data_IF_243686259445
#
_entry.id   IF_243686259445
#
_cell.length_a   1.000
_cell.length_b   1.000
_cell.length_c   1.000
_cell.angle_alpha   90.00
_cell.angle_beta   90.00
_cell.angle_gamma   90.00
#
_symmetry.space_group_name_H-M   'P 1'
#
loop_
_entity.id
_entity.type
_entity.pdbx_description
1 polymer ?
#
# COMPACT_ATOMS: atom_id res chain seq x y z
N UNK A 1 -22.81 3.58 -8.01
CA UNK A 1 -21.34 3.27 -7.94
C UNK A 1 -21.00 1.89 -8.82
N UNK A 2 -20.04 2.49 -9.91
CA UNK A 2 -19.68 1.48 -10.86
C UNK A 2 -18.64 0.20 -10.30
N UNK A 3 -19.14 -0.97 -10.46
CA UNK A 3 -18.52 -2.47 -9.25
C UNK A 3 -16.96 -1.96 -10.59
N UNK A 4 -16.00 -2.34 -9.76
CA UNK A 4 -14.83 -2.54 -10.21
C UNK A 4 -14.38 -3.64 -10.86
N UNK A 5 -15.04 -4.30 -10.96
CA UNK A 5 -14.95 -5.53 -11.39
C UNK A 5 -16.81 -5.53 -12.23
N UNK A 6 -17.31 -5.40 -12.92
CA UNK A 6 -18.72 -5.85 -13.29
C UNK A 6 -18.53 -6.81 -14.07
N UNK A 7 -19.39 -8.06 -13.60
CA UNK A 7 -19.20 -9.19 -14.38
C UNK A 7 -18.22 -10.02 -14.73
N UNK A 8 -16.82 -10.30 -14.55
CA UNK A 8 -16.14 -10.04 -15.65
C UNK A 8 -15.78 -11.73 -15.55
N UNK A 9 -16.40 -11.75 -17.15
CA UNK A 9 -16.59 -13.25 -17.29
C UNK A 9 -14.81 -13.72 -17.17
N UNK A 10 -14.33 -14.08 -16.25
CA UNK A 10 -13.23 -15.00 -16.20
C UNK A 10 -13.15 -16.01 -16.36
N UNK A 11 -12.73 -16.20 -17.54
CA UNK A 11 -11.76 -17.95 -17.99
C UNK A 11 -11.16 -18.45 -16.36
N UNK A 12 -12.32 -19.34 -15.28
CA UNK A 12 -12.06 -18.97 -14.06
C UNK A 12 -10.84 -20.50 -13.94
N UNK A 13 -9.62 -20.05 -14.51
CA UNK A 13 -8.46 -20.71 -14.01
C UNK A 13 -7.71 -20.13 -12.88
N UNK A 14 -7.14 -21.38 -11.92
CA UNK A 14 -6.34 -20.81 -10.67
C UNK A 14 -5.50 -19.09 -10.67
N UNK A 15 -5.24 -19.50 -11.91
CA UNK A 15 -4.20 -18.14 -12.27
C UNK A 15 -4.97 -16.43 -12.13
N UNK A 16 -6.42 -16.62 -12.83
CA UNK A 16 -6.77 -15.56 -12.77
C UNK A 16 -7.56 -15.28 -11.10
N UNK A 17 -7.64 -15.72 -10.85
CA UNK A 17 -8.29 -15.85 -9.32
C UNK A 17 -7.05 -14.99 -7.93
N UNK A 18 -5.91 -15.90 -8.56
CA UNK A 18 -4.52 -15.36 -8.03
C UNK A 18 -3.94 -13.82 -8.31
N UNK A 19 -4.77 -13.54 -9.85
CA UNK A 19 -4.53 -12.03 -9.91
C UNK A 19 -5.38 -11.35 -9.23
N UNK A 20 -6.62 -11.43 -9.32
CA UNK A 20 -7.72 -10.78 -8.91
C UNK A 20 -7.35 -10.89 -7.48
N UNK A 21 -6.88 -11.65 -6.63
CA UNK A 21 -6.10 -11.07 -4.91
C UNK A 21 -5.49 -10.80 -4.83
N UNK A 22 -4.42 -10.71 -6.12
CA UNK A 22 -3.13 -9.92 -5.71
C UNK A 22 -2.80 -8.60 -6.75
N UNK A 23 -3.87 -8.24 -6.91
CA UNK A 23 -4.38 -6.80 -7.72
C UNK A 23 -5.24 -5.92 -6.41
N UNK A 24 -6.30 -7.15 -5.71
CA UNK A 24 -7.04 -6.67 -4.79
C UNK A 24 -5.47 -5.83 -3.78
N UNK A 25 -5.19 -6.73 -2.93
CA UNK A 25 -3.51 -6.81 -2.40
C UNK A 25 -2.70 -5.44 -2.91
N UNK A 26 -2.40 -5.36 -3.71
CA UNK A 26 -1.56 -4.38 -4.46
C UNK A 26 -2.24 -2.86 -4.45
N UNK A 27 -3.47 -2.52 -4.46
CA UNK A 27 -4.09 -1.80 -4.30
C UNK A 27 -4.28 -1.71 -2.81
N UNK A 28 -4.69 -2.22 -1.62
CA UNK A 28 -4.70 -2.25 -0.88
C UNK A 28 -3.08 -1.85 0.14
N UNK A 29 -2.22 -2.56 -0.20
CA UNK A 29 -0.66 -1.94 0.24
C UNK A 29 -0.68 -0.62 -0.35
N UNK A 30 -0.85 -0.31 -1.58
CA UNK A 30 -0.39 1.15 -1.51
C UNK A 30 -1.43 1.63 -1.19
N UNK A 31 -2.82 1.90 -0.97
CA UNK A 31 -3.62 2.80 -0.02
C UNK A 31 -2.71 2.79 1.46
N UNK A 32 -2.57 1.79 1.76
CA UNK A 32 -1.95 1.85 3.28
C UNK A 32 -0.57 2.46 3.52
N UNK A 33 0.42 2.33 2.15
CA UNK A 33 1.23 3.05 2.02
C UNK A 33 1.22 4.67 1.87
N UNK A 34 -0.11 5.03 1.23
CA UNK A 34 -0.03 6.74 0.94
C UNK A 34 -0.80 7.11 2.31
N UNK A 35 -1.57 6.41 3.08
CA UNK A 35 -2.22 6.76 4.23
C UNK A 35 -0.89 7.03 5.06
N UNK A 36 0.04 6.52 5.45
CA UNK A 36 1.14 6.45 6.25
C UNK A 36 2.36 7.24 5.85
N UNK A 37 2.67 7.57 4.84
CA UNK A 37 3.82 8.23 4.27
C UNK A 37 3.46 9.17 3.66
N UNK A 38 2.61 9.32 2.33
CA UNK A 38 2.60 10.67 1.24
C UNK A 38 2.05 11.39 1.50
N UNK A 39 0.92 11.70 2.27
CA UNK A 39 0.26 12.08 3.54
C UNK A 39 1.47 13.42 4.49
N UNK A 40 1.48 13.01 5.11
CA UNK A 40 3.06 12.85 6.61
C UNK A 40 4.26 13.57 5.50
N UNK A 41 4.49 13.08 4.02
CA UNK A 41 5.55 13.51 3.64
C UNK A 41 5.18 15.10 2.97
N UNK A 42 4.21 14.96 2.31
CA UNK A 42 3.61 16.66 2.23
C UNK A 42 3.23 17.51 3.05
N UNK A 43 2.87 16.64 4.76
CA UNK A 43 2.30 17.95 5.03
C UNK A 43 3.72 18.38 5.74
N UNK A 44 4.86 17.03 6.06
CA UNK A 44 6.24 18.04 6.57
C UNK A 44 6.93 19.07 5.50
N UNK A 45 6.00 19.43 4.13
CA UNK A 45 6.94 19.95 3.05
C UNK A 45 6.05 21.15 3.19
N UNK A 46 4.64 21.47 3.36
CA UNK A 46 3.46 22.25 3.89
C UNK A 46 4.64 23.57 5.40
N UNK A 47 4.95 22.89 5.89
CA UNK A 47 5.20 23.03 7.42
C UNK A 47 6.63 23.44 7.13
N UNK A 48 7.46 22.61 5.91
CA UNK A 48 8.96 23.53 5.89
C UNK A 48 8.66 24.63 5.56
N UNK A 49 7.85 24.66 4.36
CA UNK A 49 7.50 25.93 3.63
C UNK A 49 7.32 27.32 4.23
N UNK A 50 5.88 27.07 5.29
CA UNK A 50 5.49 27.70 6.21
C UNK A 50 6.88 28.50 7.12
N UNK A 51 7.49 27.43 7.52
CA UNK A 51 8.46 27.75 8.65
C UNK A 51 9.70 28.80 8.16
N UNK A 52 9.85 28.53 6.84
CA UNK A 52 10.79 29.82 6.04
C UNK A 52 10.41 30.76 6.02
N UNK A 53 8.81 30.44 5.47
CA UNK A 53 8.20 32.15 4.63
C UNK A 53 8.22 32.90 6.48
N UNK A 54 7.99 32.40 7.43
CA UNK A 54 7.92 32.88 8.64
C UNK A 54 9.25 34.11 9.51
N UNK A 55 10.41 33.30 8.98
CA UNK A 55 11.74 33.61 8.85
C UNK A 55 12.19 34.68 8.14
N UNK A 56 11.04 34.82 6.80
CA UNK A 56 11.70 35.77 6.20
C UNK A 56 10.46 37.12 6.13
N UNK A 57 9.94 37.05 7.68
CA UNK A 57 8.54 38.42 8.15
C UNK A 57 7.49 37.96 7.13
N UNK A 58 7.04 36.76 6.72
CA UNK A 58 5.54 36.97 5.59
C UNK A 58 4.70 36.41 6.71
N UNK A 59 3.76 37.34 6.22
CA UNK A 59 2.37 37.35 7.56
C UNK A 59 1.71 35.74 7.09
N UNK A 60 2.19 34.98 6.40
CA UNK A 60 1.91 33.62 5.91
C UNK A 60 1.15 32.28 7.45
N UNK A 61 -0.11 32.50 7.57
CA UNK A 61 -0.71 31.61 8.50
C UNK A 61 -0.54 29.92 8.46
N UNK A 62 -0.04 29.60 9.20
CA UNK A 62 0.20 28.01 9.63
C UNK A 62 -0.54 27.61 8.52
N UNK A 63 -0.34 26.45 7.95
CA UNK A 63 -1.39 25.04 7.37
C UNK A 63 -1.93 24.32 7.81
N UNK A 64 -3.12 24.04 7.27
CA UNK A 64 -4.05 23.40 7.68
C UNK A 64 -3.32 21.68 7.68
N UNK A 65 -3.01 21.50 8.68
CA UNK A 65 -1.95 20.29 8.80
C UNK A 65 -2.86 18.99 9.58
N UNK A 66 -3.13 17.99 9.04
CA UNK A 66 -3.49 16.60 9.30
C UNK A 66 -3.09 15.94 10.10
N UNK A 67 -2.22 15.60 10.34
CA UNK A 67 -0.81 14.84 11.03
C UNK A 67 -0.39 15.12 12.22
N UNK A 68 -0.77 14.67 13.18
CA UNK A 68 -0.54 15.24 14.49
C UNK A 68 0.92 15.54 14.99
N UNK A 69 1.76 14.76 14.68
CA UNK A 69 3.25 15.20 14.52
C UNK A 69 3.64 16.94 13.53
N UNK A 70 3.10 16.90 12.28
CA UNK A 70 3.52 17.78 11.22
C UNK A 70 2.66 19.08 12.20
N UNK A 71 1.56 19.05 13.20
CA UNK A 71 0.59 19.94 13.74
C UNK A 71 1.43 20.42 15.14
N UNK A 72 1.95 19.39 15.61
CA UNK A 72 2.41 19.92 16.82
C UNK A 72 4.07 20.38 16.71
N UNK A 73 4.73 19.74 15.68
CA UNK A 73 5.90 20.64 14.98
C UNK A 73 5.71 22.27 14.94
N UNK A 74 4.70 22.46 13.75
CA UNK A 74 4.29 23.74 13.74
C UNK A 74 4.01 24.65 14.62
N UNK A 75 3.41 24.17 15.57
CA UNK A 75 3.33 24.67 17.01
C UNK A 75 4.12 24.96 18.02
N UNK A 76 5.02 24.24 18.00
CA UNK A 76 6.42 24.39 18.75
C UNK A 76 7.50 25.27 17.88
N UNK A 77 7.24 25.40 16.59
CA UNK A 77 8.39 26.31 16.09
C UNK A 77 7.30 27.74 16.07
N UNK A 78 5.97 27.87 16.66
CA UNK A 78 5.54 29.12 16.84
C UNK A 78 6.32 29.83 18.05
N UNK A 79 5.96 28.53 19.01
CA UNK A 79 6.97 28.74 20.58
C UNK A 79 8.55 29.56 20.13
N UNK A 80 8.74 29.13 19.10
CA UNK A 80 10.23 28.66 18.68
C UNK A 80 10.23 30.56 18.59
N UNK A 81 9.90 30.95 17.04
CA UNK A 81 9.88 32.55 17.31
C UNK A 81 9.24 33.32 18.90
N UNK A 82 8.28 33.21 19.09
CA UNK A 82 8.02 33.49 20.37
C UNK A 82 9.09 33.94 21.78
N UNK A 83 9.88 32.91 21.79
CA UNK A 83 11.23 32.72 22.28
C UNK A 83 12.14 33.65 21.98
N UNK A 84 12.47 33.52 20.01
CA UNK A 84 13.56 34.15 19.67
C UNK A 84 13.07 35.84 19.62
N UNK A 85 11.53 35.76 20.02
CA UNK A 85 11.09 37.49 19.73
C UNK A 85 11.63 38.18 20.51
N UNK A 86 11.58 37.98 21.73
CA UNK A 86 12.11 38.22 23.22
C UNK A 86 13.35 38.94 23.39
N UNK A 87 13.17 40.10 24.06
CA UNK A 87 14.08 41.03 24.78
C UNK A 87 14.22 41.00 26.42
N UNK A 88 15.89 40.76 25.88
CA UNK A 88 16.57 40.36 27.15
C UNK A 88 17.00 38.87 27.63
N UNK A 89 18.18 38.51 27.88
CA UNK A 89 18.83 37.09 27.92
C UNK A 89 17.93 36.18 29.25
N UNK A 90 17.59 36.93 30.37
CA UNK A 90 17.17 36.08 31.22
C UNK A 90 15.68 35.85 31.17
N UNK A 91 14.28 36.38 30.04
CA UNK A 91 12.94 36.79 29.89
C UNK A 91 13.23 35.25 28.71
N UNK A 92 14.44 35.65 27.78
CA UNK A 92 14.57 34.17 27.09
C UNK A 92 15.09 33.05 27.43
N UNK A 93 15.18 32.91 28.46
CA UNK A 93 16.24 31.94 28.95
C UNK A 93 15.18 31.20 29.79
N UNK A 94 14.30 32.09 30.55
CA UNK A 94 12.74 31.43 31.10
C UNK A 94 11.83 31.08 30.02
N UNK A 95 11.56 31.51 29.11
CA UNK A 95 10.85 30.89 27.69
C UNK A 95 11.54 29.69 27.27
N UNK A 96 12.47 29.78 26.86
CA UNK A 96 13.57 28.49 26.33
C UNK A 96 13.55 27.42 27.10
N UNK A 97 13.01 27.37 28.83
CA UNK A 97 13.24 26.61 29.86
C UNK A 97 11.75 25.72 29.61
N UNK A 98 10.57 27.01 29.43
CA UNK A 98 9.26 26.45 29.26
C UNK A 98 9.16 25.38 27.95
N UNK A 99 9.79 26.48 26.71
CA UNK A 99 9.17 25.50 25.55
C UNK A 99 9.82 24.29 25.99
N UNK A 100 11.46 23.68 26.37
CA UNK A 100 12.06 22.66 26.49
C UNK A 100 10.79 21.57 27.30
N UNK A 101 10.56 21.96 27.99
CA UNK A 101 9.17 21.27 29.31
C UNK A 101 8.18 20.96 28.59
N UNK A 102 7.53 21.89 27.63
CA UNK A 102 6.61 21.32 27.02
C UNK A 102 7.16 20.41 25.98
N UNK A 103 8.45 20.53 25.20
CA UNK A 103 8.45 20.18 24.12
C UNK A 103 8.79 18.45 24.61
N UNK A 104 9.44 18.08 26.22
CA UNK A 104 10.05 17.17 26.29
C UNK A 104 8.65 16.17 26.92
N UNK A 105 7.33 16.90 27.42
CA UNK A 105 6.08 16.18 27.48
C UNK A 105 5.50 15.60 26.37
N UNK A 106 6.02 16.14 25.30
CA UNK A 106 5.07 15.84 24.04
C UNK A 106 6.57 14.36 23.87
N UNK A 107 7.71 15.06 23.11
CA UNK A 107 8.16 13.51 22.62
C UNK A 107 9.84 13.85 23.57
N UNK A 108 10.13 12.86 24.47
CA UNK A 108 11.21 13.14 24.90
C UNK A 108 12.87 13.03 24.45
N UNK A 109 12.37 12.34 22.97
CA UNK A 109 13.52 11.59 22.29
C UNK A 109 13.81 12.38 21.38
N UNK A 110 12.66 13.22 20.66
CA UNK A 110 13.42 14.66 19.88
C UNK A 110 13.56 15.50 20.50
N UNK A 111 13.20 16.05 21.71
CA UNK A 111 13.99 17.00 22.59
C UNK A 111 14.88 16.79 23.13
N UNK A 112 14.89 15.53 23.38
CA UNK A 112 17.00 15.10 23.92
C UNK A 112 18.26 15.28 22.90
N UNK A 113 17.66 14.95 21.36
CA UNK A 113 18.48 15.35 20.47
C UNK A 113 18.26 16.76 20.07
N UNK A 114 17.15 17.47 20.18
CA UNK A 114 17.06 18.74 19.94
C UNK A 114 18.54 19.70 20.90
N UNK A 115 18.16 19.31 22.16
CA UNK A 115 18.96 20.14 23.56
C UNK A 115 19.89 19.75 23.40
N UNK A 116 20.16 18.50 23.25
CA UNK A 116 21.91 17.93 22.83
C UNK A 116 22.78 19.13 21.88
N UNK A 117 22.11 19.28 20.76
CA UNK A 117 22.58 19.80 19.86
C UNK A 117 22.70 21.55 20.06
N UNK A 118 21.71 22.04 20.85
CA UNK A 118 21.68 23.56 21.44
C UNK A 118 22.54 23.72 22.77
N UNK A 119 22.94 22.28 23.80
CA UNK A 119 23.52 22.75 24.81
C UNK A 119 25.31 22.70 24.39
N UNK A 120 25.91 22.42 23.80
CA UNK A 120 26.99 22.66 23.16
C UNK A 120 27.34 24.01 22.98
N UNK A 121 26.09 25.10 22.47
CA UNK A 121 26.32 25.95 22.33
C UNK A 121 25.64 27.41 23.02
N UNK A 122 25.45 26.90 24.06
CA UNK A 122 25.34 27.67 25.38
C UNK A 122 26.60 28.07 25.96
N UNK A 123 26.46 29.26 26.35
CA UNK A 123 27.82 30.10 27.07
C UNK A 123 27.96 29.76 28.41
N UNK A 124 28.93 29.75 29.00
CA UNK A 124 28.91 29.50 30.26
C UNK A 124 28.65 30.64 31.29
N UNK A 125 29.40 31.89 30.70
CA UNK A 125 29.00 32.84 31.50
C UNK A 125 27.80 33.89 31.00
N UNK A 126 26.74 33.36 29.96
CA UNK A 126 25.80 33.70 29.22
C UNK A 126 26.28 34.33 28.12
N UNK A 127 24.93 34.80 27.34
CA UNK A 127 24.90 35.34 26.16
C UNK A 127 25.40 37.13 26.08
N UNK A 128 26.22 37.17 24.97
CA UNK A 128 26.45 38.68 24.77
C UNK A 128 25.31 38.85 23.26
N UNK A 129 24.96 40.30 22.87
CA UNK A 129 24.01 40.23 22.37
C UNK A 129 23.93 39.74 21.02
N UNK A 130 25.13 39.65 20.24
CA UNK A 130 25.79 38.91 18.98
C UNK A 130 25.94 37.25 19.37
N UNK A 131 26.46 36.97 20.85
CA UNK A 131 25.56 35.53 21.10
C UNK A 131 24.38 34.73 20.79
N UNK A 132 23.74 36.06 21.80
CA UNK A 132 22.17 35.55 21.60
C UNK A 132 21.54 35.25 20.55
N UNK A 133 21.81 36.43 19.33
CA UNK A 133 20.97 36.59 17.81
C UNK A 133 21.58 34.75 17.55
N UNK A 134 22.48 33.98 17.27
CA UNK A 134 23.22 33.27 16.84
C UNK A 134 22.85 32.18 17.34
N UNK A 135 22.79 31.95 18.58
CA UNK A 135 22.03 31.05 19.01
C UNK A 135 20.32 31.00 18.93
N UNK A 136 19.74 31.75 18.39
CA UNK A 136 18.26 32.00 18.35
C UNK A 136 18.31 31.44 16.74
N UNK A 137 19.70 31.42 16.00
CA UNK A 137 18.96 31.30 14.60
C UNK A 137 19.84 29.85 14.51
N UNK A 138 20.22 29.11 15.39
CA UNK A 138 20.43 27.36 15.35
C UNK A 138 19.55 27.27 15.95
N UNK A 139 18.45 27.64 16.84
CA UNK A 139 17.25 27.08 17.64
C UNK A 139 16.43 26.75 16.50
N UNK A 140 16.15 27.54 15.17
CA UNK A 140 15.55 27.57 13.93
C UNK A 140 16.14 26.19 13.30
N UNK A 141 17.20 26.50 13.24
CA UNK A 141 17.48 25.94 11.96
C UNK A 141 17.58 24.25 12.57
N UNK A 142 17.56 24.00 13.77
CA UNK A 142 18.08 22.63 14.58
C UNK A 142 16.74 22.05 14.59
N UNK A 143 15.54 22.75 15.17
CA UNK A 143 14.53 22.26 14.75
C UNK A 143 13.26 21.96 13.27
N UNK A 144 13.79 22.66 12.41
CA UNK A 144 13.90 22.19 11.20
C UNK A 144 14.74 21.18 10.92
N UNK A 145 15.59 20.93 11.48
CA UNK A 145 16.39 19.34 10.76
C UNK A 145 15.46 18.48 11.50
N UNK A 146 14.70 18.58 12.90
CA UNK A 146 13.81 17.22 13.21
C UNK A 146 12.56 17.04 12.09
N UNK A 147 12.44 18.18 11.65
CA UNK A 147 11.48 17.78 10.48
C UNK A 147 11.96 17.29 9.15
N UNK A 148 12.85 17.54 8.52
CA UNK A 148 13.92 17.22 7.93
C UNK A 148 13.91 15.12 7.88
N UNK A 149 14.48 14.73 9.40
CA UNK A 149 14.64 14.15 9.43
C UNK A 149 13.35 12.54 9.64
N UNK A 150 12.55 13.30 10.08
CA UNK A 150 11.34 12.75 10.24
C UNK A 150 10.67 12.56 8.89
N UNK A 151 10.92 13.48 8.05
CA UNK A 151 10.50 13.01 7.16
C UNK A 151 11.53 11.98 6.11
N UNK A 152 12.87 12.03 6.21
CA UNK A 152 13.54 11.20 5.65
C UNK A 152 13.07 9.99 6.15
N UNK A 153 13.15 9.82 7.35
CA UNK A 153 12.83 7.70 7.86
C UNK A 153 11.22 7.32 7.12
N UNK A 154 10.20 8.38 6.91
CA UNK A 154 9.00 8.16 6.18
C UNK A 154 9.41 7.84 4.90
N UNK A 155 10.70 8.98 3.98
CA UNK A 155 10.93 8.51 2.74
C UNK A 155 11.58 7.37 2.16
N UNK A 156 12.67 6.75 3.31
CA UNK A 156 13.51 5.54 3.49
C UNK A 156 12.23 4.85 3.52
N UNK A 157 11.47 3.82 4.48
CA UNK A 157 10.34 3.81 4.66
C UNK A 157 9.42 3.38 3.44
N UNK A 158 9.02 4.40 2.70
CA UNK A 158 8.04 4.61 1.42
C UNK A 158 9.18 3.61 0.13
N UNK A 159 10.35 3.59 0.43
CA UNK A 159 11.31 3.16 -0.89
C UNK A 159 11.43 1.81 -0.06
N UNK A 160 11.80 1.40 0.84
CA UNK A 160 11.66 -0.19 1.59
C UNK A 160 10.29 -0.85 0.96
N UNK A 161 9.24 -0.17 1.24
CA UNK A 161 8.30 -0.79 0.79
C UNK A 161 7.78 -0.83 -0.89
N UNK A 162 8.28 0.49 -1.57
CA UNK A 162 8.65 0.04 -3.12
C UNK A 162 9.05 -1.42 -3.94
N UNK A 163 10.34 -1.90 -3.08
CA UNK A 163 11.02 -2.57 -3.43
C UNK A 163 10.00 -3.99 -2.34
N UNK A 164 10.04 -4.06 -1.38
CA UNK A 164 9.52 -5.38 -1.30
C UNK A 164 7.82 -5.58 -1.54
N UNK A 165 6.90 -4.60 -1.88
CA UNK A 165 5.65 -4.85 -2.82
C UNK A 165 5.00 -6.05 -3.19
N UNK A 166 5.76 -5.85 -4.40
CA UNK A 166 5.87 -7.38 -5.12
C UNK A 166 6.20 -8.81 -4.25
N UNK A 167 6.95 -8.37 -3.82
CA UNK A 167 7.70 -9.69 -2.68
C UNK A 167 6.89 -10.37 -1.55
N UNK A 168 5.93 -9.41 -1.25
CA UNK A 168 4.51 -9.86 -0.63
C UNK A 168 3.96 -10.57 -1.40
N UNK A 169 3.37 -10.63 -2.64
CA UNK A 169 2.79 -11.00 -3.51
C UNK A 169 3.28 -12.33 -4.15
N UNK A 170 4.62 -12.74 -4.30
CA UNK A 170 5.39 -13.66 -5.36
C UNK A 170 5.04 -14.67 -4.21
N UNK A 171 4.77 -16.07 -4.59
CA UNK A 171 4.85 -17.52 -4.31
C UNK A 171 6.47 -17.59 -3.29
N UNK A 172 5.86 -18.59 -2.48
CA UNK A 172 7.92 -18.64 -2.06
C UNK A 172 8.66 -19.64 -2.87
N UNK A 173 8.23 -20.47 -3.89
CA UNK A 173 8.85 -21.12 -4.71
C UNK A 173 9.75 -20.50 -5.82
N UNK A 174 9.14 -19.11 -6.26
CA UNK A 174 9.25 -17.39 -7.05
C UNK A 174 10.21 -16.94 -6.41
N UNK A 175 10.56 -16.70 -5.19
CA UNK A 175 11.78 -15.86 -4.48
C UNK A 175 12.49 -16.43 -4.37
N UNK A 176 13.68 -15.76 -4.53
CA UNK A 176 15.00 -15.95 -4.75
C UNK A 176 15.62 -16.06 -3.51
N UNK A 177 16.71 -17.16 -2.88
CA UNK A 177 17.24 -16.58 -1.49
C UNK A 177 17.26 -15.43 -1.48
N UNK A 178 17.76 -14.40 -1.88
CA UNK A 178 18.02 -13.15 -1.59
C UNK A 178 16.52 -12.47 -1.31
N UNK A 179 15.54 -12.74 -2.17
CA UNK A 179 14.69 -11.76 -1.97
C UNK A 179 13.57 -12.75 -0.61
N UNK A 180 13.71 -13.56 -0.72
CA UNK A 180 13.71 -14.22 0.84
C UNK A 180 14.12 -13.58 2.15
N UNK A 181 15.28 -13.58 2.07
CA UNK A 181 15.99 -12.48 2.80
C UNK A 181 15.22 -10.98 3.43
N UNK A 182 15.45 -10.96 2.12
CA UNK A 182 14.66 -9.46 2.40
C UNK A 182 13.09 -8.92 2.64
N UNK A 183 12.40 -10.28 2.17
CA UNK A 183 11.13 -10.26 2.61
C UNK A 183 10.93 -10.41 4.61
N UNK A 184 11.50 -11.09 4.44
CA UNK A 184 12.04 -11.54 6.44
C UNK A 184 12.20 -10.23 6.93
N UNK A 185 13.06 -9.41 6.58
CA UNK A 185 13.77 -8.18 7.14
C UNK A 185 12.54 -7.34 7.23
N UNK A 186 12.27 -7.23 6.19
CA UNK A 186 10.78 -6.16 5.77
C UNK A 186 9.71 -6.41 6.73
N UNK A 187 8.91 -7.44 6.45
CA UNK A 187 8.07 -8.17 7.69
C UNK A 187 8.42 -8.07 8.99
N UNK A 188 9.79 -7.83 9.62
CA UNK A 188 9.93 -7.82 10.93
C UNK A 188 9.56 -6.27 11.17
N UNK A 189 10.36 -5.56 10.09
CA UNK A 189 10.20 -3.72 10.50
C UNK A 189 8.55 -3.35 10.05
N UNK A 190 7.76 -4.44 9.33
CA UNK A 190 6.32 -3.79 9.07
C UNK A 190 5.43 -4.98 9.53
N UNK A 191 4.88 -5.21 10.64
CA UNK A 191 4.22 -6.37 11.60
C UNK A 191 2.70 -6.23 10.81
N UNK A 192 1.94 -5.42 10.08
CA UNK A 192 0.88 -5.12 9.33
C UNK A 192 0.64 -5.09 7.87
N UNK A 193 2.27 -5.94 7.43
CA UNK A 193 2.41 -6.50 6.20
C UNK A 193 2.55 -8.03 6.50
N UNK A 194 2.30 -8.46 7.81
CA UNK A 194 2.20 -10.04 7.93
C UNK A 194 1.05 -10.67 7.80
N UNK A 195 -0.06 -10.52 8.29
CA UNK A 195 -0.99 -11.11 7.88
C UNK A 195 -1.93 -11.25 6.47
N UNK A 196 -1.97 -9.84 5.73
CA UNK A 196 -1.91 -10.13 4.52
C UNK A 196 -0.85 -11.15 3.63
N UNK A 197 0.28 -11.32 4.24
CA UNK A 197 1.20 -12.51 3.52
C UNK A 197 0.87 -13.94 3.80
N UNK A 198 0.36 -14.01 5.06
CA UNK A 198 -0.04 -15.14 5.43
C UNK A 198 -1.23 -15.69 4.72
N UNK A 199 -2.15 -14.71 5.06
CA UNK A 199 -3.79 -14.96 4.01
C UNK A 199 -3.26 -15.42 2.62
N UNK A 200 -2.70 -15.03 1.71
CA UNK A 200 -2.28 -15.09 0.40
C UNK A 200 -1.39 -16.34 0.09
N UNK A 201 -0.41 -16.61 1.23
CA UNK A 201 0.18 -18.20 1.09
C UNK A 201 -0.81 -19.62 1.22
N UNK A 202 -1.47 -18.94 2.34
CA UNK A 202 -2.74 -20.04 2.43
C UNK A 202 -3.62 -20.35 1.25
N UNK A 203 -3.97 -18.90 0.58
CA UNK A 203 -4.84 -19.22 -0.34
C UNK A 203 -3.93 -19.91 -1.48
N UNK A 204 -2.57 -19.78 -1.71
CA UNK A 204 -1.95 -20.17 -2.74
C UNK A 204 -1.79 -21.84 -2.71
N UNK A 205 -1.50 -22.10 -1.13
CA UNK A 205 -1.25 -23.89 -0.38
C UNK A 205 -3.00 -24.34 -1.27
N UNK A 206 -3.88 -23.76 -0.96
CA UNK A 206 -5.25 -24.20 -1.36
C UNK A 206 -5.34 -24.61 -2.90
N UNK A 207 -4.89 -23.44 -3.63
CA UNK A 207 -5.05 -23.70 -4.76
C UNK A 207 -4.25 -24.90 -5.55
N UNK A 208 -2.54 -25.27 -4.89
CA UNK A 208 -2.08 -26.21 -5.29
C UNK A 208 -2.61 -28.03 -5.06
N UNK A 209 -3.54 -28.05 -4.04
CA UNK A 209 -4.48 -28.69 -2.99
C UNK A 209 -5.59 -28.96 -3.75
N UNK A 210 -6.06 -30.61 -4.46
CA UNK A 210 -7.16 -30.84 -5.08
C UNK A 210 -8.07 -30.69 -4.61
N UNK A 211 -7.78 -31.12 -2.86
CA UNK A 211 -9.04 -30.76 -2.05
C UNK A 211 -9.51 -29.57 -1.48
N UNK A 212 -8.91 -28.61 -1.98
CA UNK A 212 -8.74 -26.93 -2.01
C UNK A 212 -10.04 -26.77 -2.11
N UNK A 213 -10.84 -27.49 -2.98
CA UNK A 213 -12.40 -27.28 -4.01
C UNK A 213 -13.16 -27.32 -2.20
N UNK A 214 -13.15 -28.24 -1.24
CA UNK A 214 -13.88 -28.47 -0.16
C UNK A 214 -13.89 -27.66 0.88
N UNK A 215 -12.48 -26.69 1.12
CA UNK A 215 -11.91 -25.76 2.18
C UNK A 215 -12.61 -23.97 1.53
N UNK A 216 -13.33 -23.54 2.71
CA UNK A 216 -13.53 -22.49 2.66
C UNK A 216 -12.55 -21.31 2.80
N UNK A 217 -13.07 -20.23 1.90
CA UNK A 217 -12.86 -18.97 1.84
C UNK A 217 -12.53 -18.26 2.64
N UNK A 218 -13.09 -18.17 3.74
CA UNK A 218 -14.09 -17.06 4.82
C UNK A 218 -12.79 -16.37 5.41
N UNK A 219 -11.01 -17.45 5.65
CA UNK A 219 -10.21 -16.96 6.05
C UNK A 219 -9.73 -15.39 5.27
N UNK A 220 -9.99 -14.99 4.34
CA UNK A 220 -9.84 -13.94 3.10
C UNK A 220 -10.81 -12.76 4.09
N UNK A 221 -11.91 -12.68 4.81
CA UNK A 221 -12.19 -11.94 5.52
C UNK A 221 -11.21 -11.31 6.40
N UNK A 222 -10.02 -11.82 6.62
CA UNK A 222 -9.06 -11.20 7.46
C UNK A 222 -8.33 -9.92 6.80
N UNK A 223 -8.50 -9.97 5.31
CA UNK A 223 -8.20 -9.32 4.65
C UNK A 223 -8.77 -8.25 4.03
N UNK A 224 -9.94 -7.84 4.50
CA UNK A 224 -10.81 -7.05 4.58
C UNK A 224 -11.19 -6.38 5.80
N UNK A 225 -11.12 -4.92 5.79
CA UNK A 225 -11.75 -4.14 6.97
C UNK A 225 -12.68 -2.93 6.09
N UNK A 226 -13.66 -2.13 7.33
CA UNK A 226 -14.28 -1.10 6.73
C UNK A 226 -14.08 -0.42 5.90
N UNK A 227 -13.08 0.01 5.96
CA UNK A 227 -12.02 0.84 5.42
C UNK A 227 -11.11 0.44 4.27
N UNK A 228 -11.09 -0.27 3.87
CA UNK A 228 -10.37 -1.32 2.64
C UNK A 228 -10.55 -0.91 1.61
N UNK A 229 -9.96 -1.02 0.68
CA UNK A 229 -9.75 -0.47 -0.65
C UNK A 229 -10.85 -1.10 -1.34
N UNK A 230 -11.95 -0.45 -2.25
CA UNK A 230 -12.69 -1.36 -3.35
C UNK A 230 -12.36 -2.69 -3.71
N UNK A 231 -11.34 -2.41 -4.15
CA UNK A 231 -10.86 -3.28 -5.18
C UNK A 231 -10.58 -4.75 -4.25
N UNK A 232 -10.20 -4.80 -3.37
CA UNK A 232 -9.70 -5.67 -2.34
C UNK A 232 -10.93 -6.70 -1.86
N UNK A 233 -12.38 -5.71 -1.35
CA UNK A 233 -13.27 -6.19 -0.77
C UNK A 233 -14.19 -6.70 -2.16
N UNK A 234 -14.29 -6.11 -3.48
CA UNK A 234 -14.35 -6.74 -4.56
C UNK A 234 -13.87 -7.83 -5.09
N UNK A 235 -12.67 -8.19 -4.63
CA UNK A 235 -11.58 -9.07 -5.06
C UNK A 235 -12.35 -10.12 -4.05
N UNK A 236 -12.05 -10.29 -3.08
CA UNK A 236 -12.37 -11.50 -1.66
C UNK A 236 -14.23 -11.97 -1.74
N UNK A 237 -14.75 -11.15 -2.25
CA UNK A 237 -16.20 -11.10 -2.27
C UNK A 237 -16.52 -11.74 -3.60
N UNK A 238 -15.97 -11.42 -5.18
CA UNK A 238 -15.84 -12.64 -5.70
C UNK A 238 -15.26 -13.91 -6.26
N UNK A 239 -13.61 -14.07 -5.19
CA UNK A 239 -13.46 -15.21 -4.84
C UNK A 239 -14.38 -16.18 -4.00
N UNK A 240 -15.12 -15.80 -2.84
CA UNK A 240 -15.72 -16.22 -2.47
C UNK A 240 -16.97 -17.19 -3.29
N UNK A 241 -17.62 -16.06 -4.26
CA UNK A 241 -18.48 -16.53 -4.83
C UNK A 241 -18.82 -17.24 -5.81
N UNK A 242 -17.40 -17.71 -6.26
CA UNK A 242 -17.02 -18.23 -7.26
C UNK A 242 -15.98 -19.62 -7.02
N UNK A 243 -15.94 -19.87 -5.81
CA UNK A 243 -15.24 -20.79 -5.44
C UNK A 243 -14.96 -21.74 -5.91
N UNK A 244 -16.24 -22.86 -6.15
CA UNK A 244 -16.38 -23.69 -7.30
C UNK A 244 -15.55 -24.12 -8.25
N UNK A 245 -16.00 -22.61 -9.26
CA UNK A 245 -15.06 -22.22 -10.91
C UNK A 245 -13.77 -22.42 -10.52
N UNK A 246 -12.84 -21.78 -9.36
CA UNK A 246 -11.79 -21.86 -9.75
C UNK A 246 -11.10 -22.93 -9.20
N UNK A 247 -11.49 -23.59 -8.65
CA UNK A 247 -11.22 -25.05 -8.01
C UNK A 247 -11.76 -26.33 -9.48
N UNK A 248 -12.67 -26.10 -9.82
CA UNK A 248 -12.98 -27.07 -11.19
C UNK A 248 -12.01 -26.98 -12.30
N UNK A 249 -11.11 -25.80 -12.12
CA UNK A 249 -9.55 -25.58 -12.96
C UNK A 249 -8.87 -27.17 -12.86
N UNK A 250 -8.57 -27.07 -11.66
CA UNK A 250 -7.45 -28.39 -11.15
C UNK A 250 -8.50 -29.69 -11.04
N UNK A 251 -9.36 -29.98 -11.09
CA UNK A 251 -9.81 -31.20 -11.42
C UNK A 251 -10.14 -31.72 -12.98
N UNK A 252 -9.82 -30.60 -13.58
CA UNK A 252 -9.79 -30.91 -15.33
C UNK A 252 -8.38 -30.89 -15.58
N UNK A 253 -7.67 -30.86 -14.77
CA UNK A 253 -6.47 -30.66 -15.16
C UNK A 253 -5.61 -32.16 -14.87
N UNK A 254 -6.24 -32.49 -13.55
CA UNK A 254 -6.20 -33.19 -12.70
C UNK A 254 -6.54 -34.63 -14.07
N UNK A 255 -7.21 -34.81 -14.67
CA UNK A 255 -8.35 -35.61 -15.05
C UNK A 255 -7.75 -36.14 -16.45
N UNK A 256 -7.03 -34.63 -17.40
CA UNK A 256 -6.40 -35.01 -18.28
C UNK A 256 -5.08 -34.69 -18.17
N UNK A 257 -3.98 -36.07 -17.92
CA UNK A 257 -3.23 -36.07 -17.56
C UNK A 257 -1.89 -35.47 -18.89
N UNK A 258 -2.51 -35.59 -20.25
CA UNK A 258 -2.00 -35.79 -21.48
C UNK A 258 -1.82 -34.08 -21.65
N UNK A 259 -2.29 -33.19 -21.12
CA UNK A 259 -2.15 -31.91 -21.28
C UNK A 259 -0.87 -31.17 -20.64
N UNK A 260 -0.35 -31.99 -19.67
CA UNK A 260 1.10 -31.66 -19.21
C UNK A 260 2.27 -31.64 -20.40
N UNK A 261 1.87 -32.31 -21.47
CA UNK A 261 2.44 -32.87 -22.54
C UNK A 261 3.24 -31.89 -23.66
N UNK A 262 1.59 -31.09 -23.74
CA UNK A 262 1.06 -30.19 -24.51
C UNK A 262 2.17 -28.76 -24.20
N UNK A 263 3.17 -28.79 -25.58
CA UNK A 263 4.06 -27.50 -25.25
C UNK A 263 3.20 -25.89 -24.56
N UNK A 264 2.53 -25.35 -25.12
CA UNK A 264 1.80 -24.57 -24.52
C UNK A 264 0.96 -24.71 -23.20
N UNK A 265 0.40 -25.95 -22.57
CA UNK A 265 -0.05 -25.73 -21.48
C UNK A 265 1.41 -25.79 -19.95
N UNK A 266 2.56 -25.96 -20.31
CA UNK A 266 3.71 -26.02 -19.29
C UNK A 266 3.25 -24.86 -18.98
N UNK A 267 3.36 -25.24 -17.52
CA UNK A 267 2.69 -24.59 -16.15
C UNK A 267 3.64 -22.59 -16.23
N UNK A 268 3.31 -21.84 -17.19
CA UNK A 268 3.50 -19.85 -16.90
C UNK A 268 2.53 -19.92 -17.63
N UNK A 269 1.09 -19.89 -16.99
CA UNK A 269 -0.33 -18.96 -17.78
C UNK A 269 0.23 -17.50 -18.65
N UNK A 270 0.90 -16.85 -18.36
CA UNK A 270 0.96 -15.40 -18.64
C UNK A 270 1.30 -15.44 -20.00
N UNK A 271 2.12 -15.98 -20.82
CA UNK A 271 2.29 -15.47 -21.70
C UNK A 271 1.41 -16.71 -23.14
N UNK A 272 1.18 -17.96 -22.80
CA UNK A 272 -0.15 -18.73 -23.26
C UNK A 272 -1.21 -18.28 -23.66
N UNK A 273 -2.24 -18.02 -21.94
CA UNK A 273 -3.46 -17.61 -21.81
C UNK A 273 -3.57 -15.90 -22.73
N UNK A 274 -2.47 -15.19 -22.97
CA UNK A 274 -2.10 -14.16 -23.95
C UNK A 274 -2.18 -14.06 -24.93
N UNK A 275 -1.74 -15.24 -25.51
CA UNK A 275 -1.52 -15.37 -27.17
C UNK A 275 -2.95 -16.60 -27.34
N UNK A 276 -3.37 -17.26 -26.23
CA UNK A 276 -4.81 -17.76 -26.98
C UNK A 276 -5.84 -16.36 -26.84
N UNK A 277 -6.15 -15.74 -25.69
CA UNK A 277 -6.51 -14.61 -26.04
C UNK A 277 -6.31 -13.59 -27.50
N UNK A 278 -5.95 -13.39 -27.81
CA UNK A 278 -4.90 -12.61 -28.98
C UNK A 278 -5.28 -13.77 -30.07
N UNK A 279 -5.15 -14.57 -29.97
CA UNK A 279 -5.70 -15.68 -31.23
C UNK A 279 -6.91 -15.67 -31.26
N UNK A 280 -8.12 -15.70 -29.93
CA UNK A 280 -9.29 -15.70 -29.85
C UNK A 280 -9.81 -14.34 -30.51
N UNK A 281 -9.18 -13.85 -29.78
CA UNK A 281 -9.67 -11.78 -30.29
C UNK A 281 -9.35 -12.03 -31.60
N UNK A 282 -8.38 -11.88 -32.37
CA UNK A 282 -7.50 -11.43 -33.81
C UNK A 282 -8.60 -12.88 -34.97
N UNK A 283 -8.72 -13.74 -34.25
CA UNK A 283 -9.14 -14.91 -35.56
C UNK A 283 -10.43 -14.64 -35.35
N UNK A 284 -11.53 -14.17 -34.39
CA UNK A 284 -13.08 -14.97 -34.37
C UNK A 284 -13.91 -13.90 -34.12
N UNK A 285 -13.67 -12.60 -33.85
CA UNK A 285 -14.53 -11.29 -33.86
C UNK A 285 -16.32 -11.88 -32.93
N UNK A 286 -16.15 -12.28 -31.82
CA UNK A 286 -17.46 -13.42 -30.99
C UNK A 286 -18.24 -12.69 -31.13
N UNK A 287 -19.59 -12.39 -31.78
CA UNK A 287 -20.60 -11.94 -31.89
C UNK A 287 -21.99 -12.73 -30.47
N UNK A 288 -21.32 -14.02 -29.88
CA UNK A 288 -22.62 -14.81 -28.89
C UNK A 288 -21.97 -15.43 -28.43
N UNK A 289 -22.29 -15.95 -27.33
CA UNK A 289 -21.68 -16.69 -26.42
C UNK A 289 -21.39 -18.62 -26.79
N UNK A 290 -22.75 -19.39 -26.94
CA UNK A 290 -23.20 -20.33 -27.34
C UNK A 290 -22.18 -20.75 -28.85
N UNK A 291 -21.96 -19.43 -29.52
CA UNK A 291 -20.76 -20.02 -30.41
C UNK A 291 -19.69 -20.04 -29.88
N UNK A 292 -19.38 -19.50 -29.06
CA UNK A 292 -17.63 -19.86 -28.29
C UNK A 292 -17.38 -21.41 -27.76
N UNK A 293 -18.46 -21.29 -27.06
CA UNK A 293 -18.96 -22.88 -26.23
C UNK A 293 -18.72 -23.81 -27.25
N UNK A 294 -19.60 -23.59 -28.02
CA UNK A 294 -19.65 -25.19 -28.85
C UNK A 294 -18.41 -25.13 -29.68
N UNK A 295 -17.76 -23.91 -30.12
CA UNK A 295 -16.64 -24.03 -30.90
C UNK A 295 -15.09 -24.39 -29.93
N UNK A 296 -15.00 -23.68 -29.00
CA UNK A 296 -14.23 -24.45 -27.84
C UNK A 296 -14.34 -25.78 -27.21
N UNK A 297 -15.62 -26.32 -27.06
CA UNK A 297 -15.34 -27.66 -27.10
C UNK A 297 -14.89 -28.84 -28.14
N UNK A 298 -15.03 -28.14 -29.35
CA UNK A 298 -14.86 -29.12 -30.43
C UNK A 298 -13.12 -29.34 -30.71
N UNK A 299 -12.56 -27.92 -30.61
CA UNK A 299 -10.96 -27.94 -30.22
C UNK A 299 -9.82 -28.34 -29.48
N UNK A 300 -10.64 -28.36 -28.38
CA UNK A 300 -10.56 -28.66 -26.45
C UNK A 300 -10.93 -30.25 -26.65
N UNK A 301 -11.87 -30.42 -27.90
CA UNK A 301 -12.22 -31.78 -27.54
C UNK A 301 -12.76 -32.43 -26.35
N UNK A 302 -13.53 -31.24 -25.29
CA UNK A 302 -13.66 -31.51 -24.07
C UNK A 302 -15.05 -30.50 -23.76
N UNK A 303 -16.09 -30.70 -22.59
CA UNK A 303 -17.19 -30.44 -22.41
C UNK A 303 -16.30 -28.71 -21.86
N UNK A 304 -17.51 -27.77 -22.71
CA UNK A 304 -16.81 -25.67 -21.98
C UNK A 304 -17.83 -25.48 -20.80
N UNK A 305 -18.01 -25.39 -19.62
CA UNK A 305 -19.35 -25.20 -19.18
C UNK A 305 -18.58 -23.38 -18.79
N UNK A 306 -19.91 -22.84 -19.69
CA UNK A 306 -20.30 -21.63 -19.55
C UNK A 306 -21.05 -20.80 -18.24
N UNK A 307 -20.40 -20.34 -17.28
CA UNK A 307 -21.61 -19.80 -15.94
C UNK A 307 -22.80 -19.55 -16.77
N UNK A 308 -24.17 -20.03 -16.06
CA UNK A 308 -25.56 -19.56 -16.75
C UNK A 308 -25.84 -17.75 -16.10
N UNK A 309 -25.18 -17.77 -15.25
CA UNK A 309 -24.85 -16.00 -14.67
C UNK A 309 -25.12 -14.84 -16.01
N UNK A 310 -24.18 -15.60 -16.80
CA UNK A 310 -24.22 -14.84 -18.62
C UNK A 310 -25.23 -14.77 -19.08
N UNK A 311 -26.38 -16.07 -19.41
CA UNK A 311 -27.57 -16.37 -20.28
C UNK A 311 -28.79 -15.03 -19.37
N UNK A 312 -28.44 -14.72 -18.30
CA UNK A 312 -29.82 -13.69 -17.40
C UNK A 312 -29.41 -12.25 -18.04
N UNK A 313 -28.02 -12.11 -18.06
CA UNK A 313 -28.34 -10.48 -18.56
C UNK A 313 -28.72 -10.29 -19.64
N UNK A 314 -29.21 -11.39 -20.74
CA UNK A 314 -29.26 -10.68 -21.92
C UNK A 314 -30.72 -11.12 -22.28
N UNK A 315 -31.87 -11.52 -21.50
CA UNK A 315 -33.45 -12.12 -21.61
C UNK A 315 -33.64 -10.45 -21.03
N UNK A 316 -33.39 -9.52 -20.76
CA UNK A 316 -34.29 -8.38 -20.09
C UNK A 316 -34.09 -7.17 -21.09
N UNK A 317 -32.84 -7.57 -22.32
CA UNK A 317 -33.16 -6.16 -23.16
C UNK A 317 -33.77 -6.62 -24.81
N UNK A 318 -34.64 -7.53 -24.74
CA UNK A 318 -35.40 -7.32 -25.83
C UNK A 318 -37.25 -7.83 -26.03
N UNK A 319 -37.49 -5.99 -25.55
CA UNK A 319 -39.05 -5.52 -26.03
C UNK A 319 -38.50 -4.35 -26.35
N UNK A 320 -38.31 -4.34 -28.10
CA UNK A 320 -38.99 -3.16 -28.47
C UNK A 320 -38.96 -3.65 -30.26
N UNK A 321 -39.94 -3.69 -30.56
CA UNK A 321 -40.64 -4.27 -31.94
C UNK A 321 -40.24 -5.12 -32.91
#
# INVERSE_FOLDING_TARGET
>A
MKAAFPGVTILLCTFHAVQLLTRGLLKEFNRLQRQENTSFIRECGAARKWSTQRDERSRTPPPALSDAFCRRWAGFYAQILTACGTRGAAKFGEKYRALLRAMRRWDPDTTARYEGFLARKLPKEGFTTKGLSRFKTEMKMKWRAELRRARQEREASKKEFAQAKYLLLKRPENLSKKEGKKLATFLQGNPWAGMPREALLKYYALLDDPTGKDTSLDFLDTLVKPESHDWLRSAVTTLKAKREYVFNFVKAWEAHPKWKDVRGFKVNPEHVMKKVNAVARAQYSFRSDESARFRLERILKCPVLISETILSEKEKDQVIK
#
